data_IF_418569683472
#
_entry.id   IF_418569683472
#
_cell.length_a   1.000
_cell.length_b   1.000
_cell.length_c   1.000
_cell.angle_alpha   90.00
_cell.angle_beta   90.00
_cell.angle_gamma   90.00
#
_symmetry.space_group_name_H-M   'P 1'
#
loop_
_entity.id
_entity.type
_entity.pdbx_description
1 polymer ?
#
# COMPACT_ATOMS: atom_id res chain seq x y z
N UNK A 1 -0.44 8.41 -10.51
CA UNK A 1 -1.06 8.01 -9.63
C UNK A 1 -2.77 8.81 -8.98
N UNK A 2 -2.24 10.30 -8.42
CA UNK A 2 -3.02 11.41 -8.25
C UNK A 2 -4.30 11.59 -9.47
N UNK A 3 -4.07 11.66 -10.48
CA UNK A 3 -4.34 12.17 -11.47
C UNK A 3 -5.68 10.97 -12.10
N UNK A 4 -5.43 9.37 -11.34
CA UNK A 4 -6.75 8.86 -11.61
C UNK A 4 -7.72 8.60 -10.36
N UNK A 5 -6.78 9.04 -9.35
CA UNK A 5 -7.56 8.55 -7.87
C UNK A 5 -8.17 9.54 -7.49
N UNK A 6 -8.39 10.87 -7.78
CA UNK A 6 -8.62 11.82 -7.24
C UNK A 6 -7.55 12.23 -6.08
N UNK A 7 -8.61 12.99 -4.72
CA UNK A 7 -7.36 13.50 -3.81
C UNK A 7 -7.90 12.74 -2.77
N UNK A 8 -9.05 12.07 -2.40
CA UNK A 8 -9.34 11.29 -1.30
C UNK A 8 -8.88 9.37 -1.52
N UNK A 9 -7.86 8.54 -1.54
CA UNK A 9 -7.17 7.66 -1.46
C UNK A 9 -6.33 7.59 -1.03
N UNK A 10 -6.14 5.87 -0.12
CA UNK A 10 -4.69 5.40 0.22
C UNK A 10 -4.52 4.52 -0.41
N UNK A 11 -3.21 4.30 -1.02
CA UNK A 11 -2.54 3.48 -1.63
C UNK A 11 -2.22 2.08 -0.96
N UNK A 12 -2.07 0.62 -0.77
CA UNK A 12 -2.59 -0.40 -0.62
C UNK A 12 -1.81 -1.23 -1.43
N UNK A 13 -1.22 -1.96 -1.32
CA UNK A 13 -0.15 -3.58 -1.51
C UNK A 13 -0.60 -4.62 -0.61
N UNK A 14 -0.12 -5.28 -1.18
CA UNK A 14 0.60 -6.68 -0.32
C UNK A 14 1.08 -6.58 0.74
N UNK A 15 1.88 -7.78 1.65
CA UNK A 15 2.87 -7.87 2.34
C UNK A 15 4.11 -8.28 1.92
N UNK A 16 4.35 -8.43 0.96
CA UNK A 16 5.74 -9.10 0.13
C UNK A 16 7.01 -8.28 0.47
N UNK A 17 8.41 -8.60 0.28
CA UNK A 17 9.38 -8.11 0.13
C UNK A 17 10.00 -6.89 -0.03
N UNK A 18 9.20 -7.04 -1.64
CA UNK A 18 9.63 -5.40 -2.57
C UNK A 18 8.96 -3.99 -2.11
N UNK A 19 7.50 -4.40 -1.74
CA UNK A 19 6.95 -3.15 -0.83
C UNK A 19 7.54 -2.75 0.51
N UNK A 20 8.25 -3.31 0.80
CA UNK A 20 8.57 -3.41 2.42
C UNK A 20 10.32 -2.50 2.13
N UNK A 21 10.38 -2.88 0.88
CA UNK A 21 12.18 -2.18 0.84
C UNK A 21 11.86 -0.90 0.66
N UNK A 22 13.22 -0.14 1.34
CA UNK A 22 13.27 1.39 1.87
C UNK A 22 13.07 2.25 0.07
N UNK A 23 13.54 1.74 -0.42
CA UNK A 23 13.51 2.65 -1.69
C UNK A 23 12.12 2.86 -2.58
N UNK A 24 11.63 1.96 -2.42
CA UNK A 24 10.11 1.31 -2.74
C UNK A 24 9.05 2.15 -1.73
N UNK A 25 9.48 2.52 -0.09
CA UNK A 25 8.84 3.28 0.44
C UNK A 25 9.27 4.75 0.50
N UNK A 26 10.23 5.04 0.23
CA UNK A 26 10.78 6.05 -0.16
C UNK A 26 10.00 7.13 -1.50
N UNK A 27 9.79 5.95 -2.33
CA UNK A 27 9.05 6.50 -4.29
C UNK A 27 7.88 6.66 -3.56
N UNK A 28 7.05 5.46 -3.04
CA UNK A 28 5.91 5.94 -1.99
C UNK A 28 5.75 7.08 -1.88
N UNK A 29 6.31 7.95 -0.75
CA UNK A 29 5.82 8.91 0.47
C UNK A 29 6.33 10.20 -0.74
N UNK A 30 6.99 9.99 -2.04
CA UNK A 30 6.68 11.25 -2.75
C UNK A 30 5.78 11.38 -3.88
N UNK A 31 5.05 10.35 -4.10
CA UNK A 31 3.96 10.15 -5.11
C UNK A 31 2.95 9.85 -4.52
N UNK A 32 2.61 9.16 -3.56
CA UNK A 32 1.34 8.98 -3.73
C UNK A 32 0.68 9.86 -1.65
N UNK A 33 -0.45 10.21 -1.85
CA UNK A 33 -0.96 11.10 -0.92
C UNK A 33 -0.78 11.17 0.79
N UNK A 34 -1.24 9.34 0.78
CA UNK A 34 -1.17 8.16 1.68
C UNK A 34 -1.19 7.16 1.10
N UNK A 35 -0.81 6.38 1.91
CA UNK A 35 0.33 4.75 1.92
C UNK A 35 -0.01 4.30 2.55
N UNK A 36 0.06 2.39 3.06
CA UNK A 36 0.19 1.80 3.72
C UNK A 36 1.83 1.40 3.94
N UNK A 37 2.39 2.53 4.82
CA UNK A 37 3.91 2.24 4.88
C UNK A 37 4.25 0.45 5.75
N UNK A 38 5.45 0.42 5.47
CA UNK A 38 6.22 -1.00 6.16
C UNK A 38 5.33 -1.64 7.55
N UNK A 39 5.37 -0.65 8.39
CA UNK A 39 5.39 -0.05 9.43
C UNK A 39 3.56 -0.32 10.01
N UNK A 40 2.88 0.10 9.07
CA UNK A 40 1.58 0.27 9.38
C UNK A 40 0.74 -0.87 9.14
N UNK A 41 1.61 -1.74 8.54
CA UNK A 41 0.92 -3.52 8.75
C UNK A 41 1.46 -4.28 9.20
N UNK A 42 -0.06 -4.63 9.65
CA UNK A 42 0.29 -6.05 10.60
C UNK A 42 0.79 -7.35 9.82
N UNK A 43 1.96 -8.28 10.44
CA UNK A 43 2.14 -9.14 9.73
C UNK A 43 1.10 -10.42 9.83
N UNK A 44 0.90 -11.16 8.17
CA UNK A 44 -0.44 -12.03 7.82
C UNK A 44 -1.56 -11.82 8.02
N UNK A 45 -1.75 -10.51 7.40
CA UNK A 45 -3.29 -10.17 7.60
C UNK A 45 -3.56 -10.34 6.37
N UNK A 46 -4.05 -11.03 5.39
CA UNK A 46 -4.67 -11.06 4.39
C UNK A 46 -6.22 -10.33 4.29
N UNK A 47 -6.60 -10.46 5.57
CA UNK A 47 -8.23 -10.18 6.17
C UNK A 47 -8.07 -8.86 5.83
N UNK A 48 -7.23 -8.26 6.09
CA UNK A 48 -6.50 -6.57 5.79
C UNK A 48 -6.75 -5.55 4.64
N UNK A 49 -6.54 -6.79 3.20
CA UNK A 49 -6.33 -6.07 1.69
C UNK A 49 -7.18 -6.79 1.04
N UNK A 50 -8.07 -6.16 0.64
CA UNK A 50 -9.43 -6.26 -0.02
C UNK A 50 -9.02 -7.09 -1.22
N UNK A 51 -8.08 -6.77 -1.59
CA UNK A 51 -7.33 -8.11 -3.21
C UNK A 51 -7.63 -9.37 -2.64
N UNK A 52 -6.88 -9.70 -1.70
CA UNK A 52 -7.15 -10.92 -0.83
C UNK A 52 -7.41 -11.49 -0.09
N UNK A 53 -9.15 -10.90 0.45
CA UNK A 53 -10.20 -11.56 0.98
C UNK A 53 -11.18 -11.71 0.06
N UNK A 54 -11.54 -10.68 -0.90
CA UNK A 54 -12.85 -10.45 -1.97
C UNK A 54 -12.92 -10.18 -3.07
N UNK A 55 -11.43 -10.68 -4.27
CA UNK A 55 -11.30 -10.10 -5.00
C UNK A 55 -10.56 -11.54 -5.92
N UNK A 56 -9.24 -11.94 -5.17
CA UNK A 56 -8.81 -13.46 -5.41
C UNK A 56 -9.68 -14.33 -4.37
#
# INVERSE_FOLDING_TARGET
GQKLMGKEFTFQQDGAPAPKYHHTQAWCKGHFRDFWSASRRPPNSPDLNPFDYSIW
#
